data_IF_248661022090
#
_entry.id   IF_248661022090
#
_cell.length_a   1.000
_cell.length_b   1.000
_cell.length_c   1.000
_cell.angle_alpha   90.00
_cell.angle_beta   90.00
_cell.angle_gamma   90.00
#
_symmetry.space_group_name_H-M   'P 1'
#
loop_
_entity.id
_entity.type
_entity.pdbx_description
1 polymer ?
#
# COMPACT_ATOMS: atom_id res chain seq x y z
N UNK A 1 20.35 -8.60 -0.47
CA UNK A 1 18.99 -7.21 0.02
C UNK A 1 17.99 -8.06 -0.76
N UNK A 2 16.97 -8.65 -0.23
CA UNK A 2 15.32 -9.03 -1.08
C UNK A 2 14.89 -7.56 -1.51
N UNK A 3 14.86 -6.63 -2.18
CA UNK A 3 14.36 -5.59 -2.32
C UNK A 3 12.91 -5.99 -2.68
N UNK A 4 11.60 -5.63 -2.15
CA UNK A 4 10.56 -5.29 -2.57
C UNK A 4 10.27 -4.69 -3.77
N UNK A 5 9.18 -4.82 -4.94
CA UNK A 5 8.99 -4.26 -5.98
C UNK A 5 7.50 -4.07 -5.98
N UNK A 6 7.35 -2.96 -6.64
CA UNK A 6 6.01 -2.35 -6.82
C UNK A 6 6.10 -1.25 -8.15
N UNK A 7 4.72 -1.61 -8.50
CA UNK A 7 4.67 -1.16 -9.74
C UNK A 7 4.56 0.42 -9.59
N UNK A 8 5.40 1.42 -11.08
CA UNK A 8 6.10 2.94 -10.70
C UNK A 8 4.95 3.19 -10.77
N UNK A 9 3.78 3.32 -11.15
CA UNK A 9 2.06 4.29 -11.06
C UNK A 9 1.40 2.91 -10.91
N UNK A 10 0.06 3.43 -10.82
CA UNK A 10 -1.40 2.83 -11.09
C UNK A 10 -2.28 4.06 -10.91
N UNK A 11 -2.85 3.78 -11.90
CA UNK A 11 -4.26 4.96 -12.17
C UNK A 11 -5.83 4.01 -12.38
N UNK A 12 -6.80 5.10 -11.34
CA UNK A 12 -8.04 3.96 -11.63
C UNK A 12 -8.99 6.05 -11.15
N UNK A 13 -10.14 6.03 -12.56
CA UNK A 13 -11.13 6.65 -12.03
C UNK A 13 -11.23 7.00 -10.66
N UNK A 14 -12.25 8.14 -10.15
CA UNK A 14 -12.90 8.62 -9.09
C UNK A 14 -13.95 7.46 -9.36
N UNK A 15 -14.30 6.77 -7.53
CA UNK A 15 -15.49 5.41 -7.30
C UNK A 15 -14.80 4.19 -8.26
N UNK A 16 -14.05 3.96 -8.41
CA UNK A 16 -13.68 2.75 -9.09
C UNK A 16 -12.65 1.84 -7.98
N UNK A 17 -11.80 0.89 -8.08
CA UNK A 17 -11.13 -0.05 -7.40
C UNK A 17 -9.84 0.23 -7.94
N UNK A 18 -8.99 0.69 -7.31
CA UNK A 18 -7.19 0.49 -7.72
C UNK A 18 -6.80 -0.69 -6.39
N UNK A 19 -5.99 -1.56 -7.00
CA UNK A 19 -4.87 -2.59 -6.51
C UNK A 19 -3.57 -1.94 -6.72
N UNK A 20 -2.97 -2.08 -5.59
CA UNK A 20 -1.41 -2.16 -5.96
C UNK A 20 -0.76 -2.91 -5.11
N UNK A 21 0.16 -3.90 -5.52
CA UNK A 21 0.69 -4.88 -5.66
C UNK A 21 2.51 -4.51 -5.08
N UNK A 22 2.62 -4.99 -4.14
CA UNK A 22 4.22 -5.78 -3.24
C UNK A 22 5.00 -6.65 -3.43
N UNK A 23 5.92 -7.19 -4.27
CA UNK A 23 6.15 -8.57 -4.68
C UNK A 23 7.40 -8.91 -3.82
N UNK A 24 7.96 -10.10 -3.78
CA UNK A 24 8.76 -10.29 -2.81
C UNK A 24 9.21 -9.82 -1.21
N UNK A 25 7.48 -9.95 -0.70
CA UNK A 25 7.58 -9.80 0.57
C UNK A 25 7.62 -11.21 1.25
N UNK A 26 8.39 -11.25 2.69
CA UNK A 26 8.44 -12.13 3.67
C UNK A 26 7.65 -12.93 3.64
N UNK A 27 7.89 -14.16 4.06
CA UNK A 27 6.86 -15.20 4.11
C UNK A 27 5.90 -15.16 5.15
N UNK A 28 5.86 -14.35 5.94
CA UNK A 28 5.46 -14.19 7.37
C UNK A 28 4.40 -13.35 7.32
N UNK A 29 4.15 -12.56 6.06
CA UNK A 29 3.27 -11.79 5.84
C UNK A 29 2.69 -10.62 6.84
N UNK A 30 3.76 -10.37 7.33
CA UNK A 30 4.11 -8.67 7.98
C UNK A 30 4.45 -7.76 7.35
N UNK A 31 3.27 -7.35 6.63
CA UNK A 31 3.52 -6.02 5.44
C UNK A 31 3.01 -4.85 5.94
N UNK A 32 3.56 -3.71 5.96
CA UNK A 32 2.51 -2.46 5.90
C UNK A 32 2.68 -1.50 4.87
N UNK A 33 1.38 -0.93 4.58
CA UNK A 33 1.12 -0.25 3.75
C UNK A 33 1.23 1.61 4.17
N UNK A 34 1.68 2.39 3.67
CA UNK A 34 2.25 3.89 3.84
C UNK A 34 1.44 4.68 2.47
N UNK A 35 1.08 5.89 2.84
CA UNK A 35 0.25 6.95 2.56
C UNK A 35 1.08 8.03 2.26
N UNK A 36 1.76 8.76 1.66
CA UNK A 36 2.27 10.08 1.61
C UNK A 36 1.72 10.84 0.28
N UNK A 37 0.67 11.52 1.15
CA UNK A 37 -0.10 12.55 0.32
C UNK A 37 1.07 13.85 -0.09
N UNK A 38 1.84 14.29 0.81
CA UNK A 38 2.29 15.73 0.47
C UNK A 38 3.78 15.52 0.47
N UNK A 39 5.18 15.57 -0.85
CA UNK A 39 6.54 14.62 -0.93
C UNK A 39 7.24 15.99 0.21
N UNK A 40 7.78 14.90 1.02
CA UNK A 40 8.35 15.85 2.20
C UNK A 40 7.99 15.58 3.42
N UNK A 41 6.92 15.07 3.66
CA UNK A 41 5.67 14.56 5.01
C UNK A 41 5.85 13.39 5.39
N UNK A 42 5.27 12.75 6.74
CA UNK A 42 5.97 11.46 7.55
C UNK A 42 4.68 11.10 6.28
N UNK A 43 5.16 9.64 6.32
CA UNK A 43 4.12 8.89 5.45
C UNK A 43 2.87 8.50 6.88
N UNK A 44 1.55 8.05 6.31
CA UNK A 44 1.04 7.62 7.41
C UNK A 44 0.57 5.93 7.08
N UNK A 45 0.45 5.38 7.89
CA UNK A 45 0.00 3.59 8.04
C UNK A 45 -1.51 3.95 7.81
N UNK A 46 -1.68 3.25 6.65
CA UNK A 46 -3.22 2.76 6.13
C UNK A 46 -3.62 1.28 6.45
N UNK A 47 -2.45 0.44 6.17
CA UNK A 47 -2.16 -0.92 6.78
C UNK A 47 -1.19 -1.41 7.59
N UNK A 48 -1.19 -2.27 8.19
CA UNK A 48 -0.12 -2.72 9.30
C UNK A 48 -0.46 -4.35 9.48
N UNK A 49 0.53 -5.48 9.36
CA UNK A 49 -0.01 -6.62 9.96
C UNK A 49 -0.60 -7.63 8.63
N UNK A 50 0.43 -6.78 7.26
CA UNK A 50 -0.98 -6.87 6.33
C UNK A 50 -2.49 -6.91 5.91
N UNK A 51 -3.07 -6.80 6.79
CA UNK A 51 -4.44 -6.83 6.38
C UNK A 51 -5.18 -5.95 7.89
N UNK A 52 -4.38 -5.48 8.82
CA UNK A 52 -5.14 -4.82 9.68
C UNK A 52 -4.94 -3.33 9.45
N UNK A 53 -5.75 -2.52 10.06
CA UNK A 53 -6.28 -1.23 9.22
C UNK A 53 -6.31 -0.53 10.65
N UNK A 54 -5.93 0.71 10.80
CA UNK A 54 -5.62 1.84 12.15
C UNK A 54 -7.07 2.13 11.77
N UNK A 55 -7.30 2.76 13.59
CA UNK A 55 -8.64 3.53 13.63
C UNK A 55 -8.44 5.03 12.90
N UNK A 56 -9.06 5.29 12.32
CA UNK A 56 -9.60 6.66 11.66
C UNK A 56 -9.25 6.62 10.05
N UNK A 57 -8.65 5.38 9.59
CA UNK A 57 -8.09 5.16 8.38
C UNK A 57 -9.74 5.02 7.60
N UNK A 58 -10.46 5.14 6.49
CA UNK A 58 -11.89 4.78 5.67
C UNK A 58 -11.60 3.14 5.13
N UNK A 59 -13.21 2.91 5.70
CA UNK A 59 -13.37 1.32 5.65
C UNK A 59 -12.76 1.03 4.14
N UNK A 60 -12.59 1.72 2.70
CA UNK A 60 -12.57 1.39 2.03
C UNK A 60 -11.16 1.28 1.19
N UNK A 61 -10.00 1.29 2.59
CA UNK A 61 -8.53 0.65 1.95
C UNK A 61 -8.72 -0.67 2.98
N UNK A 62 -8.17 -1.66 2.32
CA UNK A 62 -8.03 -3.29 2.69
C UNK A 62 -6.31 -3.27 2.12
N UNK A 63 -5.98 -4.17 2.98
CA UNK A 63 -4.99 -5.30 2.64
C UNK A 63 -5.20 -6.71 2.76
N UNK A 64 -4.88 -7.27 1.72
CA UNK A 64 -4.25 -8.45 1.63
C UNK A 64 -2.55 -9.32 1.61
N UNK A 65 -2.73 -10.93 1.22
CA UNK A 65 -1.05 -11.65 1.25
C UNK A 65 -1.25 -12.46 0.68
N UNK A 66 -0.54 -12.71 -0.24
CA UNK A 66 -0.70 -14.50 -0.47
C UNK A 66 0.67 -15.06 -0.95
N UNK A 67 1.64 -15.60 -0.51
CA UNK A 67 2.35 -16.26 -0.86
C UNK A 67 3.79 -15.33 -0.77
N UNK A 68 4.42 -14.81 -1.61
CA UNK A 68 5.40 -13.42 -1.75
C UNK A 68 5.03 -12.13 -1.91
N UNK A 69 3.58 -12.04 -2.41
CA UNK A 69 2.88 -10.80 -3.13
C UNK A 69 1.76 -10.24 -1.76
N UNK A 70 2.02 -8.85 -1.67
CA UNK A 70 0.87 -8.17 -0.69
C UNK A 70 0.00 -7.24 -1.58
N UNK A 71 -1.08 -6.82 -1.77
CA UNK A 71 -1.91 -6.33 -2.08
C UNK A 71 -2.84 -5.09 -1.48
N UNK A 72 -2.62 -3.99 -1.25
CA UNK A 72 -3.26 -3.09 -1.11
C UNK A 72 -5.10 -2.57 -2.19
N UNK A 73 -5.99 -2.83 -1.44
CA UNK A 73 -7.06 -2.30 -2.21
C UNK A 73 -7.51 -1.41 -1.97
N UNK A 74 -7.95 -0.22 -2.55
CA UNK A 74 -8.73 1.08 -2.36
C UNK A 74 -10.23 0.99 -3.13
N UNK A 75 -11.33 0.71 -2.76
CA UNK A 75 -12.59 0.49 -3.11
C UNK A 75 -13.18 1.98 -3.33
N UNK A 76 -13.72 2.60 -4.36
CA UNK A 76 -14.20 4.00 -4.27
C UNK A 76 -13.13 4.85 -4.23
N UNK A 77 -12.21 5.10 -4.90
CA UNK A 77 -11.05 5.98 -5.39
C UNK A 77 -11.66 7.32 -5.25
N UNK A 78 -10.99 8.59 -4.28
CA UNK A 78 -11.17 9.83 -3.71
C UNK A 78 -10.07 10.20 -4.75
N UNK A 79 -10.29 11.75 -4.87
CA UNK A 79 -9.66 12.26 -5.05
C UNK A 79 -8.16 12.96 -4.05
N UNK A 80 -8.66 12.43 -3.01
CA UNK A 80 -8.00 12.52 -1.46
C UNK A 80 -6.75 11.43 -1.22
N UNK A 81 -6.83 10.10 -2.48
CA UNK A 81 -6.49 9.04 -2.49
C UNK A 81 -5.07 9.27 -3.58
N UNK A 82 -5.29 9.99 -4.19
CA UNK A 82 -3.96 10.46 -5.27
C UNK A 82 -3.04 11.04 -3.98
N UNK A 83 -2.16 9.98 -4.27
CA UNK A 83 -0.27 10.35 -2.83
C UNK A 83 0.30 9.01 -3.58
N UNK A 84 1.49 8.85 -2.74
CA UNK A 84 2.72 8.22 -3.05
C UNK A 84 1.90 7.01 -1.89
N UNK A 85 2.39 5.38 -2.42
CA UNK A 85 1.92 4.22 -1.51
C UNK A 85 3.22 3.50 -1.51
N UNK A 86 4.08 3.33 -0.60
CA UNK A 86 4.47 2.32 0.37
C UNK A 86 4.79 1.20 0.67
N UNK A 87 4.78 0.42 0.04
CA UNK A 87 4.89 -0.96 1.02
C UNK A 87 6.47 -1.25 1.70
N UNK A 88 6.31 -1.86 3.08
CA UNK A 88 7.52 -2.27 3.82
C UNK A 88 7.14 -3.71 4.74
N UNK A 89 8.22 -4.37 4.67
CA UNK A 89 8.37 -5.64 5.08
C UNK A 89 9.12 -5.65 6.46
N UNK A 90 9.19 -6.82 7.33
CA UNK A 90 9.41 -6.86 8.91
C UNK A 90 11.25 -6.94 8.50
N UNK A 91 11.25 -7.27 7.16
CA UNK A 91 12.85 -7.74 7.36
C UNK A 91 13.92 -6.55 7.16
N UNK A 92 12.93 -5.41 6.84
CA UNK A 92 13.48 -4.15 6.91
C UNK A 92 13.61 -3.90 4.99
N UNK A 93 12.84 -4.01 4.39
CA UNK A 93 12.42 -4.14 3.08
C UNK A 93 11.90 -3.15 2.60
N UNK A 94 11.92 -2.13 1.97
CA UNK A 94 10.62 -0.84 1.32
C UNK A 94 10.69 -0.49 0.16
N UNK A 95 9.79 -0.60 -0.65
CA UNK A 95 9.37 -0.09 -2.00
C UNK A 95 8.52 0.75 -2.09
N UNK A 96 8.13 1.24 -3.04
CA UNK A 96 7.15 2.63 -3.42
C UNK A 96 6.45 2.81 -4.62
N UNK A 97 4.70 3.26 -4.88
CA UNK A 97 3.88 3.18 -6.58
C UNK A 97 3.30 4.56 -5.83
N UNK A 98 3.31 5.22 -7.08
CA UNK A 98 2.63 6.64 -7.30
C UNK A 98 1.20 5.58 -7.37
N UNK A 99 0.21 6.66 -7.10
CA UNK A 99 -1.40 6.11 -7.19
C UNK A 99 -1.92 7.89 -7.94
N UNK A 100 -2.20 7.28 -8.96
CA UNK A 100 -2.72 8.24 -9.91
C UNK A 100 -4.02 8.48 -10.33
#
# INVERSE_FOLDING_TARGET
QAAVTQPSSVSANLGQTVQITCSGVYSSGNVGWFQQKVPGTAPVTVIYDSNDRPSGIPSRFSGSYSGSTATLTITGVQAEDEAVYYCGSYDGSYTAATVT
#
